data_IF_616707912397
#
_entry.id   IF_616707912397
#
_cell.length_a   1.000
_cell.length_b   1.000
_cell.length_c   1.000
_cell.angle_alpha   90.00
_cell.angle_beta   90.00
_cell.angle_gamma   90.00
#
_symmetry.space_group_name_H-M   'P 1'
#
loop_
_entity.id
_entity.type
_entity.pdbx_description
1 polymer ?
#
# COMPACT_ATOMS: atom_id res chain seq x y z
N UNK A 1 30.17 -24.51 5.19
CA UNK A 1 28.66 -24.23 5.73
C UNK A 1 28.79 -23.00 5.52
N UNK A 2 28.30 -22.22 4.97
CA UNK A 2 28.37 -20.64 3.98
C UNK A 2 27.71 -19.89 4.89
N UNK A 3 28.34 -18.65 4.88
CA UNK A 3 27.40 -17.45 6.11
C UNK A 3 26.62 -17.13 5.00
N UNK A 4 25.77 -17.04 4.20
CA UNK A 4 24.93 -17.10 3.13
C UNK A 4 23.59 -17.55 4.02
N UNK A 5 23.95 -18.86 4.34
CA UNK A 5 22.39 -19.56 5.28
C UNK A 5 21.92 -19.27 6.66
N UNK A 6 23.00 -18.74 7.49
CA UNK A 6 23.14 -17.69 8.59
C UNK A 6 22.54 -16.27 8.36
N UNK A 7 22.66 -15.44 7.28
CA UNK A 7 22.34 -13.91 7.33
C UNK A 7 20.54 -14.47 6.95
N UNK A 8 20.03 -15.38 6.25
CA UNK A 8 18.74 -15.65 5.69
C UNK A 8 18.32 -15.92 6.72
N UNK A 9 18.45 -16.85 7.65
CA UNK A 9 17.40 -17.29 9.06
C UNK A 9 17.33 -16.24 9.93
N UNK A 10 18.18 -15.04 10.30
CA UNK A 10 18.46 -14.50 11.50
C UNK A 10 17.50 -12.97 10.47
N UNK A 11 17.41 -12.83 9.07
CA UNK A 11 16.61 -11.46 8.64
C UNK A 11 15.10 -12.44 8.82
N UNK A 12 14.64 -14.05 8.71
CA UNK A 12 13.32 -14.46 8.56
C UNK A 12 13.01 -14.37 9.72
N UNK A 13 13.76 -14.62 10.91
CA UNK A 13 13.24 -14.59 12.20
C UNK A 13 12.51 -13.69 13.18
N UNK A 14 13.92 -12.47 12.80
CA UNK A 14 13.46 -11.35 13.06
C UNK A 14 12.20 -10.73 12.75
N UNK A 15 11.63 -11.00 10.98
CA UNK A 15 10.72 -10.64 10.79
C UNK A 15 9.72 -11.22 10.98
N UNK A 16 9.44 -12.75 10.92
CA UNK A 16 8.41 -12.90 11.97
C UNK A 16 8.02 -13.14 13.36
N UNK A 17 9.28 -12.45 14.03
CA UNK A 17 9.34 -12.30 15.08
C UNK A 17 8.24 -10.92 15.56
N UNK A 18 8.86 -9.92 14.44
CA UNK A 18 7.85 -9.02 14.48
C UNK A 18 6.26 -8.91 14.29
N UNK A 19 6.33 -9.54 13.18
CA UNK A 19 5.32 -10.12 12.29
C UNK A 19 4.21 -10.37 13.77
N UNK A 20 4.40 -11.63 14.93
CA UNK A 20 3.98 -12.09 15.66
C UNK A 20 3.35 -11.47 16.64
N UNK A 21 4.50 -10.62 17.43
CA UNK A 21 4.33 -9.79 18.27
C UNK A 21 2.90 -8.72 17.95
N UNK A 22 3.20 -8.06 16.81
CA UNK A 22 2.20 -7.06 16.35
C UNK A 22 0.97 -7.76 16.24
N UNK A 23 0.69 -8.86 15.46
CA UNK A 23 -0.59 -10.14 16.06
C UNK A 23 -1.00 -10.29 17.34
N UNK A 24 -0.41 -10.16 17.95
CA UNK A 24 -0.40 -10.75 19.53
C UNK A 24 -1.06 -9.49 20.37
N UNK A 25 -0.46 -7.93 19.59
CA UNK A 25 -1.09 -7.21 20.30
C UNK A 25 -2.02 -6.50 19.36
N UNK A 26 -2.93 -6.81 18.41
CA UNK A 26 -4.06 -6.32 17.40
C UNK A 26 -4.73 -7.23 18.49
N UNK A 27 -4.61 -8.76 18.72
CA UNK A 27 -5.04 -9.48 19.12
C UNK A 27 -5.92 -9.11 20.49
N UNK A 28 -4.87 -8.48 21.55
CA UNK A 28 -4.99 -8.18 23.08
C UNK A 28 -5.36 -6.77 22.86
N UNK A 29 -5.82 -5.81 21.45
CA UNK A 29 -6.63 -4.88 21.84
C UNK A 29 -7.85 -5.07 21.35
N UNK A 30 -8.32 -5.34 20.60
CA UNK A 30 -9.85 -6.51 20.39
C UNK A 30 -10.18 -7.02 21.71
N UNK A 31 -9.34 -7.98 22.57
CA UNK A 31 -10.33 -8.69 23.47
C UNK A 31 -10.31 -7.59 24.15
N UNK A 32 -9.51 -6.68 24.80
CA UNK A 32 -9.93 -5.49 25.59
C UNK A 32 -11.15 -4.77 25.10
N UNK A 33 -11.39 -4.37 24.07
CA UNK A 33 -12.18 -3.54 23.25
C UNK A 33 -13.98 -4.62 23.29
N UNK A 34 -13.51 -6.24 23.48
CA UNK A 34 -14.45 -7.08 22.83
C UNK A 34 -15.55 -6.91 24.88
N UNK A 35 -14.53 -6.83 26.11
CA UNK A 35 -14.75 -6.76 27.23
C UNK A 35 -15.91 -5.20 27.17
N UNK A 36 -15.55 -4.40 26.50
CA UNK A 36 -16.00 -2.74 26.64
C UNK A 36 -17.43 -3.08 25.97
N UNK A 37 -17.97 -4.36 25.08
CA UNK A 37 -19.27 -4.83 24.13
C UNK A 37 -20.23 -4.90 25.41
N UNK A 38 -20.25 -5.73 26.16
CA UNK A 38 -20.30 -6.18 27.49
C UNK A 38 -21.13 -5.31 28.26
N UNK A 39 -21.27 -4.01 27.76
CA UNK A 39 -21.94 -3.05 28.56
C UNK A 39 -23.27 -2.98 28.07
N UNK A 40 -24.42 -2.35 29.02
CA UNK A 40 -25.44 -2.64 28.72
C UNK A 40 -26.10 -1.17 27.20
N UNK A 41 -25.79 -1.19 27.01
CA UNK A 41 -25.80 0.08 26.02
C UNK A 41 -27.47 0.89 25.46
N UNK A 42 -27.44 1.53 25.89
CA UNK A 42 -29.38 1.97 25.73
C UNK A 42 -29.19 3.13 24.78
N UNK A 43 -29.88 3.07 23.17
CA UNK A 43 -30.14 4.17 22.88
C UNK A 43 -29.00 4.08 21.66
N UNK A 44 -28.90 5.40 21.08
CA UNK A 44 -28.27 5.65 19.61
C UNK A 44 -26.62 4.56 19.46
N UNK A 45 -26.23 4.30 20.75
CA UNK A 45 -24.53 3.22 21.38
C UNK A 45 -25.21 2.07 20.44
N UNK A 46 -26.45 1.19 21.22
CA UNK A 46 -27.13 -0.06 20.86
C UNK A 46 -26.75 -0.20 19.28
N UNK A 47 -27.22 0.89 18.32
CA UNK A 47 -27.20 0.28 17.16
C UNK A 47 -25.03 0.35 16.55
N UNK A 48 -24.45 1.64 17.03
CA UNK A 48 -23.26 1.09 16.81
C UNK A 48 -21.91 -0.29 17.31
N UNK A 49 -22.81 -0.56 18.37
CA UNK A 49 -21.89 -2.20 19.22
C UNK A 49 -22.72 -3.15 18.47
N UNK A 50 -23.90 -3.17 18.11
CA UNK A 50 -24.57 -4.04 17.40
C UNK A 50 -23.28 -4.68 16.32
N UNK A 51 -22.92 -3.65 15.42
CA UNK A 51 -21.94 -3.98 14.51
C UNK A 51 -20.26 -3.75 14.88
N UNK A 52 -20.14 -4.15 16.25
CA UNK A 52 -18.93 -3.83 16.84
C UNK A 52 -17.87 -4.46 16.29
N UNK A 53 -18.27 -6.03 16.12
CA UNK A 53 -17.65 -7.50 16.17
C UNK A 53 -17.23 -7.56 14.34
N UNK A 54 -18.16 -6.65 13.20
CA UNK A 54 -17.52 -6.04 11.94
C UNK A 54 -17.03 -5.52 11.69
N UNK A 55 -17.04 -4.29 12.69
CA UNK A 55 -16.30 -2.96 12.21
C UNK A 55 -14.83 -3.18 12.73
N UNK A 56 -14.59 -4.35 14.32
CA UNK A 56 -13.65 -4.65 14.62
C UNK A 56 -12.78 -5.64 13.70
N UNK A 57 -13.71 -6.60 12.80
CA UNK A 57 -12.81 -7.41 12.08
C UNK A 57 -12.45 -6.19 10.81
N UNK A 58 -13.32 -5.56 10.22
CA UNK A 58 -12.88 -4.10 9.08
C UNK A 58 -11.47 -3.64 9.51
N UNK A 59 -11.12 -3.20 11.01
CA UNK A 59 -10.11 -2.76 11.33
C UNK A 59 -8.79 -3.68 11.32
N UNK A 60 -8.96 -5.00 11.39
CA UNK A 60 -7.68 -6.19 11.18
C UNK A 60 -7.73 -6.27 10.00
N UNK A 61 -8.68 -6.08 9.30
CA UNK A 61 -8.18 -6.58 7.84
C UNK A 61 -8.03 -5.47 7.12
N UNK A 62 -7.74 -3.76 7.49
CA UNK A 62 -7.14 -3.14 7.39
C UNK A 62 -5.92 -3.20 7.57
N UNK A 63 -5.39 -3.06 9.28
CA UNK A 63 -3.88 -3.14 9.64
C UNK A 63 -3.73 -4.30 8.98
N UNK A 64 -4.12 -5.77 8.54
CA UNK A 64 -3.12 -6.51 7.75
C UNK A 64 -2.69 -6.27 6.38
N UNK A 65 -3.68 -5.59 6.31
CA UNK A 65 -3.25 -4.58 4.24
C UNK A 65 -2.26 -3.53 4.41
N UNK A 66 -2.37 -2.58 5.54
CA UNK A 66 -1.35 -1.53 6.15
C UNK A 66 0.49 -2.87 6.31
N UNK A 67 0.13 -3.80 7.22
CA UNK A 67 1.42 -4.52 7.28
C UNK A 67 1.73 -5.34 6.03
N UNK A 68 1.05 -5.70 4.83
CA UNK A 68 1.71 -6.67 4.03
C UNK A 68 2.15 -5.15 3.01
N UNK A 69 1.64 -4.15 2.51
CA UNK A 69 2.11 -3.07 1.92
C UNK A 69 3.35 -2.71 2.55
N UNK A 70 3.78 -2.75 3.95
CA UNK A 70 4.92 -1.92 4.45
C UNK A 70 5.91 -2.96 4.35
N UNK A 71 5.94 -4.02 4.43
CA UNK A 71 6.43 -4.96 4.34
C UNK A 71 7.58 -5.35 2.88
N UNK A 72 6.48 -5.30 1.98
CA UNK A 72 6.72 -5.51 0.45
C UNK A 72 6.89 -4.06 -0.09
N UNK A 73 6.88 -2.71 0.51
CA UNK A 73 7.41 -1.29 0.09
C UNK A 73 8.65 -1.74 0.81
N UNK A 74 9.22 -2.27 1.89
CA UNK A 74 10.34 -2.22 2.56
C UNK A 74 11.21 -3.12 1.36
N UNK A 75 10.79 -4.33 1.30
CA UNK A 75 11.57 -4.94 0.04
C UNK A 75 11.77 -4.45 -0.94
N UNK A 76 10.69 -3.84 -1.70
CA UNK A 76 11.12 -2.57 -3.09
C UNK A 76 12.14 -1.43 -2.45
N UNK A 77 12.50 -0.84 -1.21
CA UNK A 77 13.31 0.28 -1.19
C UNK A 77 14.62 -0.34 -0.92
N UNK A 78 15.02 -1.55 -0.41
CA UNK A 78 15.93 -1.86 -0.06
C UNK A 78 16.68 -2.11 -1.95
N UNK A 79 15.90 -2.58 -2.64
CA UNK A 79 16.43 -3.31 -3.65
C UNK A 79 16.94 -1.89 -4.61
N UNK A 80 16.21 -0.54 -4.64
CA UNK A 80 16.48 0.74 -5.14
C UNK A 80 17.75 1.04 -4.44
N UNK A 81 18.15 0.62 -2.60
CA UNK A 81 18.57 1.18 -2.48
C UNK A 81 20.24 0.70 -3.07
N UNK A 82 20.22 -1.03 -3.06
CA UNK A 82 21.31 -1.37 -3.56
C UNK A 82 21.76 -0.96 -4.85
N UNK A 83 20.59 -0.95 -5.60
CA UNK A 83 21.15 -0.28 -6.70
C UNK A 83 22.04 1.42 -6.81
N UNK A 84 21.13 2.23 -5.52
CA UNK A 84 22.09 3.62 -5.72
C UNK A 84 23.38 3.40 -5.23
N UNK A 85 23.12 2.55 -4.16
CA UNK A 85 24.41 2.01 -3.41
C UNK A 85 25.80 1.76 -4.36
N UNK A 86 25.28 0.64 -5.67
CA UNK A 86 26.54 0.19 -6.42
C UNK A 86 26.62 1.15 -7.76
N UNK A 87 25.68 2.43 -8.15
CA UNK A 87 25.85 3.21 -9.00
C UNK A 87 27.04 4.41 -8.36
N UNK A 88 26.37 4.64 -6.97
CA UNK A 88 27.56 5.81 -6.01
C UNK A 88 28.99 5.24 -5.84
N UNK A 89 29.31 3.91 -5.65
CA UNK A 89 30.69 3.18 -5.59
C UNK A 89 31.38 3.10 -6.69
N UNK A 90 30.39 2.80 -7.80
CA UNK A 90 31.23 2.83 -9.18
C UNK A 90 31.41 4.34 -9.71
N UNK A 91 30.78 5.20 -9.86
CA UNK A 91 30.82 6.76 -9.90
C UNK A 91 32.52 7.23 -8.82
N UNK A 92 32.08 6.74 -7.24
CA UNK A 92 33.56 6.99 -6.42
C UNK A 92 34.69 6.87 -7.08
N UNK A 93 34.83 5.37 -7.49
CA UNK A 93 35.89 4.32 -8.11
C UNK A 93 36.29 5.38 -9.26
N UNK A 94 35.25 5.29 -10.51
CA UNK A 94 35.98 5.65 -11.28
C UNK A 94 36.06 7.25 -12.05
N UNK A 95 35.13 8.27 -11.20
CA UNK A 95 35.04 9.32 -12.18
C UNK A 95 36.51 10.27 -11.31
N UNK A 96 36.37 11.06 -12.32
CA UNK A 96 37.62 12.08 -11.79
C UNK A 96 37.66 12.71 -9.98
N UNK A 97 38.28 12.44 -9.09
CA UNK A 97 38.36 11.92 -8.21
C UNK A 97 38.35 14.79 -8.05
N UNK A 98 39.18 14.99 -8.35
CA UNK A 98 39.37 16.42 -8.85
C UNK A 98 38.92 16.89 -10.03
N UNK A 99 38.11 18.07 -10.12
CA UNK A 99 37.18 19.00 -10.98
C UNK A 99 38.16 20.21 -11.31
N UNK A 100 39.38 19.87 -12.14
CA UNK A 100 40.26 21.33 -12.57
C UNK A 100 39.72 21.61 -13.68
N UNK A 101 39.09 21.15 -15.02
CA UNK A 101 39.12 21.59 -16.18
C UNK A 101 37.23 21.29 -16.04
N UNK A 102 37.04 21.85 -17.34
CA UNK A 102 35.61 21.75 -18.24
C UNK A 102 35.36 20.10 -18.69
N UNK A 103 37.00 19.50 -19.15
CA UNK A 103 36.45 18.02 -19.56
C UNK A 103 36.31 17.18 -18.46
N UNK A 104 37.40 17.42 -17.31
CA UNK A 104 37.58 16.94 -16.05
C UNK A 104 35.23 16.73 -15.57
N UNK A 105 34.81 17.70 -15.62
CA UNK A 105 33.54 18.27 -15.43
C UNK A 105 32.81 17.24 -15.87
N UNK A 106 32.90 17.14 -17.75
CA UNK A 106 32.38 16.11 -18.46
C UNK A 106 32.45 14.85 -18.14
N UNK A 107 33.30 14.35 -17.83
CA UNK A 107 34.21 12.85 -17.89
C UNK A 107 33.23 12.98 -16.86
N UNK A 108 33.04 12.87 -15.17
CA UNK A 108 32.84 13.12 -14.13
C UNK A 108 31.09 12.78 -14.64
N UNK A 109 30.65 13.90 -14.93
CA UNK A 109 29.23 13.58 -15.32
C UNK A 109 28.71 12.33 -16.50
N UNK A 110 29.29 12.47 -17.12
CA UNK A 110 29.29 11.12 -18.34
C UNK A 110 29.23 9.99 -17.34
N UNK A 111 30.54 9.55 -16.67
CA UNK A 111 30.74 8.34 -15.26
C UNK A 111 29.12 8.44 -14.26
N UNK A 112 28.85 9.61 -14.25
CA UNK A 112 28.13 9.26 -13.24
C UNK A 112 26.61 9.16 -13.62
N UNK A 113 26.66 9.61 -15.50
CA UNK A 113 24.94 9.07 -15.71
C UNK A 113 25.47 7.55 -16.08
N UNK A 114 26.51 7.08 -16.86
CA UNK A 114 26.55 5.71 -17.48
C UNK A 114 26.31 5.08 -15.98
N UNK A 115 26.75 4.81 -14.79
CA UNK A 115 27.09 4.36 -13.91
C UNK A 115 25.72 4.34 -12.62
N UNK A 116 24.67 5.02 -12.96
CA UNK A 116 23.45 4.95 -12.99
C UNK A 116 22.49 4.35 -13.76
N UNK A 117 22.38 4.82 -14.61
CA UNK A 117 22.19 4.14 -16.19
C UNK A 117 22.29 2.75 -15.75
N UNK A 118 23.47 2.02 -15.89
CA UNK A 118 23.66 0.91 -16.05
C UNK A 118 23.14 0.20 -14.86
N UNK A 119 23.09 0.46 -13.55
CA UNK A 119 22.88 0.00 -12.07
C UNK A 119 21.36 -0.24 -12.34
N UNK A 120 20.37 0.87 -12.88
CA UNK A 120 19.07 0.76 -12.88
C UNK A 120 18.47 0.37 -13.82
N UNK A 121 18.92 0.04 -14.68
CA UNK A 121 19.10 -0.89 -16.42
C UNK A 121 18.74 -2.32 -15.61
N UNK A 122 20.00 -2.55 -14.95
CA UNK A 122 20.06 -3.77 -14.37
C UNK A 122 18.98 -4.04 -13.44
N UNK A 123 18.70 -2.90 -12.55
CA UNK A 123 17.56 -3.28 -11.55
C UNK A 123 16.05 -3.54 -12.38
N UNK A 124 15.90 -3.00 -13.08
CA UNK A 124 14.58 -2.66 -13.60
C UNK A 124 14.00 -3.99 -14.64
N UNK A 125 15.33 -4.30 -15.66
CA UNK A 125 15.21 -5.69 -16.11
C UNK A 125 15.67 -6.47 -14.93
N UNK A 126 15.28 -6.72 -13.77
CA UNK A 126 15.83 -8.10 -12.90
C UNK A 126 14.32 -8.90 -12.82
N UNK A 127 13.85 -9.70 -12.87
CA UNK A 127 13.14 -10.54 -12.67
C UNK A 127 12.43 -10.30 -10.67
N UNK A 128 13.15 -10.76 -9.98
CA UNK A 128 12.80 -10.17 -8.68
C UNK A 128 12.25 -9.06 -8.64
N UNK A 129 12.87 -7.89 -9.17
CA UNK A 129 12.44 -6.38 -8.75
C UNK A 129 10.83 -6.65 -9.42
N UNK A 130 10.63 -6.71 -10.72
CA UNK A 130 9.33 -6.97 -10.98
C UNK A 130 8.03 -7.89 -10.15
N UNK A 131 8.68 -8.58 -9.40
CA UNK A 131 8.03 -9.48 -8.93
C UNK A 131 7.75 -8.35 -7.35
N UNK A 132 8.79 -8.16 -7.23
CA UNK A 132 8.41 -7.13 -5.54
C UNK A 132 7.55 -6.04 -6.15
N UNK A 133 7.75 -5.40 -7.37
CA UNK A 133 7.26 -4.53 -7.94
C UNK A 133 5.48 -4.22 -8.16
N UNK A 134 4.96 -5.81 -8.20
CA UNK A 134 4.05 -6.03 -8.58
C UNK A 134 3.34 -6.31 -7.09
N UNK A 135 3.64 -6.94 -6.16
CA UNK A 135 3.41 -7.69 -4.89
C UNK A 135 3.23 -5.46 -4.59
N UNK A 136 4.15 -4.77 -4.26
CA UNK A 136 3.70 -3.66 -3.79
C UNK A 136 2.54 -2.66 -4.50
N UNK A 137 2.36 -2.96 -5.82
CA UNK A 137 1.56 -2.66 -6.38
C UNK A 137 0.15 -3.09 -6.17
N UNK A 138 -0.18 -4.46 -6.10
CA UNK A 138 -1.46 -5.41 -5.54
C UNK A 138 -1.79 -4.92 -4.26
N UNK A 139 -0.80 -4.53 -3.30
CA UNK A 139 -0.93 -4.14 -1.96
C UNK A 139 -1.37 -3.23 -1.62
N UNK A 140 -0.76 -2.17 -2.52
CA UNK A 140 -1.28 -0.91 -2.40
C UNK A 140 -2.62 -0.47 -2.83
N UNK A 141 -2.88 -1.03 -3.98
CA UNK A 141 -4.47 -1.63 -4.63
C UNK A 141 -5.69 -1.89 -3.42
N UNK A 142 -5.41 -2.89 -2.93
CA UNK A 142 -5.85 -3.73 -1.77
C UNK A 142 -6.04 -2.77 -0.40
N UNK A 143 -5.14 -2.22 -0.31
CA UNK A 143 -5.13 -1.30 1.28
C UNK A 143 -6.08 -0.15 0.81
N UNK A 144 -5.93 0.67 -0.23
CA UNK A 144 -7.22 1.89 -1.10
C UNK A 144 -8.39 1.12 -1.04
N UNK A 145 -8.57 0.06 -1.67
CA UNK A 145 -10.01 -0.74 -1.51
C UNK A 145 -10.60 -0.87 -0.52
N UNK A 146 -10.05 -1.28 0.68
CA UNK A 146 -10.34 -1.68 1.96
C UNK A 146 -10.39 -0.12 2.98
N UNK A 147 -9.36 0.72 2.27
CA UNK A 147 -9.58 2.02 3.21
C UNK A 147 -11.26 2.68 2.58
N UNK A 148 -11.32 2.93 1.16
CA UNK A 148 -12.86 3.13 0.66
C UNK A 148 -13.99 2.46 1.35
N UNK A 149 -13.96 1.13 1.15
CA UNK A 149 -14.97 0.53 1.99
C UNK A 149 -15.39 0.97 3.49
N UNK A 150 -14.24 1.08 4.31
CA UNK A 150 -14.07 1.36 5.22
C UNK A 150 -14.99 2.67 5.49
N UNK A 151 -14.57 3.83 4.64
CA UNK A 151 -15.01 4.76 4.81
C UNK A 151 -16.31 5.15 4.18
N UNK A 152 -17.24 4.23 3.16
CA UNK A 152 -18.43 4.08 3.07
C UNK A 152 -19.34 3.23 4.25
N UNK A 153 -18.78 2.66 4.71
CA UNK A 153 -19.23 2.19 5.87
C UNK A 153 -19.64 2.73 7.10
N UNK A 154 -18.59 3.91 7.17
CA UNK A 154 -18.62 4.80 8.22
C UNK A 154 -20.11 5.94 7.58
N UNK A 155 -19.53 6.31 6.52
CA UNK A 155 -20.54 7.20 5.82
C UNK A 155 -22.23 7.01 6.04
N UNK A 156 -22.32 5.09 5.64
CA UNK A 156 -23.87 4.47 5.85
C UNK A 156 -24.35 4.96 7.57
N UNK A 157 -23.59 4.67 8.35
CA UNK A 157 -23.48 4.79 9.62
C UNK A 157 -24.21 5.96 10.19
N UNK A 158 -23.31 6.91 9.14
CA UNK A 158 -24.14 8.52 9.82
C UNK A 158 -24.98 8.81 9.14
N UNK A 159 -26.21 7.96 8.35
CA UNK A 159 -26.84 7.89 7.23
C UNK A 159 -26.79 9.43 6.03
N UNK A 160 -25.46 9.28 5.88
CA UNK A 160 -24.59 10.04 4.64
C UNK A 160 -24.71 9.29 3.33
N UNK A 161 -24.79 9.90 2.16
CA UNK A 161 -24.99 9.27 1.27
C UNK A 161 -23.56 8.66 0.45
N UNK A 162 -23.38 7.68 0.40
CA UNK A 162 -21.95 6.80 -0.49
C UNK A 162 -21.88 7.37 -1.86
N UNK A 163 -20.74 7.21 -1.83
CA UNK A 163 -20.12 7.45 -3.77
C UNK A 163 -21.28 6.53 -4.63
N UNK A 164 -21.00 4.97 -4.00
CA UNK A 164 -21.36 4.19 -4.90
C UNK A 164 -22.89 4.41 -4.76
N UNK A 165 -24.21 4.67 -3.92
CA UNK A 165 -24.80 5.62 -3.76
C UNK A 165 -25.25 6.51 -4.93
N UNK A 166 -24.45 7.22 -5.00
CA UNK A 166 -24.40 8.92 -5.59
C UNK A 166 -24.77 9.01 -7.32
N UNK A 167 -23.52 7.93 -7.58
CA UNK A 167 -23.00 7.18 -8.83
C UNK A 167 -24.74 6.43 -9.25
N UNK A 168 -25.50 5.65 -8.64
CA UNK A 168 -26.70 4.62 -9.05
C UNK A 168 -27.60 5.53 -9.25
N UNK A 169 -27.93 6.74 -8.23
CA UNK A 169 -28.70 7.97 -8.50
C UNK A 169 -28.26 8.69 -9.41
N UNK A 170 -27.16 8.73 -10.14
CA UNK A 170 -26.96 9.70 -11.64
C UNK A 170 -27.29 8.49 -12.21
N UNK A 171 -26.99 7.62 -12.46
CA UNK A 171 -27.21 6.28 -13.36
C UNK A 171 -28.27 6.66 -13.51
N UNK A 172 -29.67 6.06 -12.61
CA UNK A 172 -31.00 6.35 -12.76
C UNK A 172 -31.18 7.37 -13.43
N UNK A 173 -30.58 8.73 -12.83
CA UNK A 173 -31.47 9.73 -12.93
C UNK A 173 -31.11 10.03 -14.92
N UNK A 174 -29.99 9.38 -15.20
CA UNK A 174 -29.42 9.16 -17.15
C UNK A 174 -30.44 8.34 -17.54
N UNK A 175 -31.02 7.59 -16.95
CA UNK A 175 -31.72 6.17 -17.90
C UNK A 175 -33.06 7.44 -17.86
N UNK A 176 -34.06 7.35 -16.45
CA UNK A 176 -35.11 8.24 -16.68
C UNK A 176 -35.05 9.70 -17.74
N UNK A 177 -33.96 10.28 -17.84
CA UNK A 177 -33.84 11.30 -19.07
C UNK A 177 -33.94 10.49 -20.20
N UNK A 178 -33.13 9.58 -20.70
CA UNK A 178 -33.74 8.36 -21.83
C UNK A 178 -34.56 8.23 -22.06
N UNK A 179 -35.74 7.74 -20.93
CA UNK A 179 -36.66 7.08 -21.22
C UNK A 179 -37.67 8.29 -21.16
N UNK A 180 -37.73 9.52 -20.89
CA UNK A 180 -38.50 10.69 -21.29
C UNK A 180 -38.24 11.29 -22.39
N UNK A 181 -36.93 10.98 -23.10
CA UNK A 181 -36.37 11.63 -24.58
C UNK A 181 -36.98 10.48 -25.58
N UNK A 182 -37.14 9.30 -25.23
CA UNK A 182 -37.53 7.85 -26.24
C UNK A 182 -39.36 8.63 -25.96
N UNK A 183 -39.63 8.21 -25.08
CA UNK A 183 -41.11 8.58 -25.04
C UNK A 183 -41.65 9.96 -25.64
N UNK A 184 -40.90 11.10 -25.15
CA UNK A 184 -41.20 11.99 -26.60
C UNK A 184 -41.20 11.83 -27.81
N UNK A 185 -40.12 11.23 -28.42
CA UNK A 185 -39.78 11.31 -30.13
C UNK A 185 -41.08 9.92 -30.44
N UNK A 186 -41.49 9.38 -29.22
CA UNK A 186 -42.36 8.33 -30.01
C UNK A 186 -43.72 8.34 -29.86
N UNK A 187 -44.01 9.95 -29.80
CA UNK A 187 -45.37 10.21 -29.50
C UNK A 187 -46.53 10.09 -28.92
N UNK A 188 -46.03 10.48 -27.81
CA UNK A 188 -46.41 10.04 -26.18
C UNK A 188 -46.55 11.91 -26.12
#
# INVERSE_FOLDING_TARGET
MTEEHVKDKMGNDATNASLHIQEEQMTKILHNWSEFNKMPTIGPFHAFFQDFKSYAQDLLNLGQAIFNAQTNLNEYWKQINIAYVQATKEVSERAPKQINSKEDFEQYRKITINAFEDAFTNLFSSKEFSVTYGKVSSDLLDLFKKMQKFAEKNLKVLNLPTRDEMDQVLKDIHEIKRTIHDMKKSGL
#
